data_IF_321137332705
#
_entry.id   IF_321137332705
#
_cell.length_a   1.000
_cell.length_b   1.000
_cell.length_c   1.000
_cell.angle_alpha   90.00
_cell.angle_beta   90.00
_cell.angle_gamma   90.00
#
_symmetry.space_group_name_H-M   'P 1'
#
loop_
_entity.id
_entity.type
_entity.pdbx_description
1 polymer ?
#
# COMPACT_ATOMS: atom_id res chain seq x y z
N UNK A 1 -12.54 4.85 -5.41
CA UNK A 1 -11.37 5.80 -5.98
C UNK A 1 -10.20 5.13 -5.31
N UNK A 2 -9.05 4.80 -6.27
CA UNK A 2 -7.70 3.94 -5.41
C UNK A 2 -7.02 5.23 -5.67
N UNK A 3 -5.97 5.36 -4.51
CA UNK A 3 -4.93 6.31 -5.19
C UNK A 3 -3.52 5.57 -4.31
N UNK A 4 -2.31 5.67 -5.10
CA UNK A 4 -1.25 4.70 -4.69
C UNK A 4 0.07 5.55 -5.22
N UNK A 5 1.13 4.96 -5.16
CA UNK A 5 2.22 5.56 -4.79
C UNK A 5 3.17 5.63 -3.89
N UNK A 6 4.27 6.85 -3.59
CA UNK A 6 5.54 6.70 -2.47
C UNK A 6 4.61 7.73 -1.82
N UNK A 7 4.55 7.58 -0.73
CA UNK A 7 3.62 8.34 0.09
C UNK A 7 4.62 9.27 1.16
N UNK A 8 6.10 8.65 1.15
CA UNK A 8 7.11 8.69 1.26
C UNK A 8 7.05 9.19 3.74
N UNK A 9 5.49 8.55 3.91
CA UNK A 9 5.11 8.57 5.19
C UNK A 9 5.31 7.47 6.10
N UNK A 10 5.71 6.89 7.30
CA UNK A 10 6.14 5.98 8.13
C UNK A 10 5.32 5.82 8.90
N UNK A 11 4.40 4.71 9.45
CA UNK A 11 3.61 4.38 10.29
C UNK A 11 3.57 2.73 10.56
N UNK A 12 4.41 3.31 12.29
CA UNK A 12 4.84 1.56 12.90
C UNK A 12 3.69 0.34 13.02
N UNK A 13 2.42 1.58 13.54
CA UNK A 13 1.30 0.31 13.71
C UNK A 13 0.46 -0.03 13.05
N UNK A 14 0.19 1.17 11.86
CA UNK A 14 -0.49 0.95 10.50
C UNK A 14 0.34 -0.10 9.87
N UNK A 15 1.95 0.20 9.19
CA UNK A 15 2.06 -0.44 8.04
C UNK A 15 3.47 -1.91 8.30
N UNK A 16 3.86 -1.65 9.83
CA UNK A 16 4.69 -3.02 10.78
C UNK A 16 5.82 -2.69 9.99
N UNK A 17 6.08 -0.64 9.98
CA UNK A 17 7.20 -0.57 9.60
C UNK A 17 8.06 -0.23 11.17
N UNK A 18 9.66 0.48 10.44
CA UNK A 18 10.34 0.40 11.71
C UNK A 18 10.08 1.37 12.94
N UNK A 19 9.71 2.46 12.33
CA UNK A 19 9.07 3.34 12.99
C UNK A 19 7.89 4.42 12.21
N UNK A 20 7.73 5.39 13.50
CA UNK A 20 6.55 6.39 13.12
C UNK A 20 7.11 7.91 12.53
N UNK A 21 6.69 8.05 11.43
CA UNK A 21 6.95 9.71 11.24
C UNK A 21 6.21 10.69 11.45
N UNK A 22 6.02 12.16 11.81
CA UNK A 22 5.27 13.04 11.64
C UNK A 22 4.52 13.05 9.98
N UNK A 23 5.19 12.70 9.10
CA UNK A 23 3.83 12.35 7.53
C UNK A 23 3.21 11.34 7.98
N UNK A 24 3.99 10.20 8.72
CA UNK A 24 2.73 8.80 9.14
C UNK A 24 1.49 8.97 9.50
N UNK A 25 1.77 10.16 10.40
CA UNK A 25 1.21 10.28 11.50
C UNK A 25 -0.47 11.09 11.33
N UNK A 26 0.00 12.20 10.42
CA UNK A 26 -0.72 12.84 9.29
C UNK A 26 -1.64 12.18 8.08
N UNK A 27 -0.78 11.30 7.76
CA UNK A 27 -1.09 10.25 6.59
C UNK A 27 -2.30 9.59 7.66
N UNK A 28 -1.88 8.76 8.42
CA UNK A 28 -2.80 8.47 9.19
C UNK A 28 -4.23 8.68 9.64
N UNK A 29 -4.15 9.72 10.32
CA UNK A 29 -5.35 11.23 10.37
C UNK A 29 -5.96 10.77 9.24
N UNK A 30 -5.81 11.35 7.95
CA UNK A 30 -6.23 11.67 6.56
C UNK A 30 -7.11 10.49 6.25
N UNK A 31 -6.28 9.59 6.54
CA UNK A 31 -7.11 7.94 6.03
C UNK A 31 -8.18 7.72 7.21
N UNK A 32 -8.29 8.34 8.19
CA UNK A 32 -9.53 7.69 9.31
C UNK A 32 -10.58 8.70 9.05
N UNK A 33 -9.85 9.93 8.60
CA UNK A 33 -11.17 11.16 8.27
C UNK A 33 -11.90 10.94 7.45
N UNK A 34 -11.18 10.47 6.25
CA UNK A 34 -11.85 9.73 4.82
C UNK A 34 -12.08 8.07 4.76
N UNK A 35 -12.50 7.89 6.13
CA UNK A 35 -12.76 6.37 6.15
C UNK A 35 -12.23 5.21 4.56
N UNK A 36 -10.82 5.68 4.38
CA UNK A 36 -10.26 5.14 3.27
C UNK A 36 -9.64 3.63 4.05
N UNK A 37 -9.48 2.45 3.33
CA UNK A 37 -8.96 1.36 3.39
C UNK A 37 -7.36 1.94 3.24
N UNK A 38 -6.17 1.42 4.28
CA UNK A 38 -4.73 1.29 3.57
C UNK A 38 -4.58 -0.63 3.26
N UNK A 39 -4.42 -0.76 2.24
CA UNK A 39 -4.45 -2.35 1.47
C UNK A 39 -3.47 -3.43 2.06
N UNK A 40 -1.86 -2.42 2.34
CA UNK A 40 -0.47 -2.58 2.40
C UNK A 40 -1.05 -2.85 4.26
N UNK A 41 -1.39 -2.44 4.61
CA UNK A 41 -2.09 -2.76 6.35
C UNK A 41 -2.60 -4.13 6.29
N UNK A 42 -3.21 -4.29 5.93
CA UNK A 42 -3.89 -5.62 5.58
C UNK A 42 -3.03 -7.24 4.72
N UNK A 43 -2.34 -6.94 3.38
CA UNK A 43 -2.10 -7.49 2.99
C UNK A 43 -0.65 -7.40 2.61
N UNK A 44 0.01 -6.62 3.05
CA UNK A 44 1.73 -6.69 3.05
C UNK A 44 2.16 -5.94 4.64
N UNK A 45 1.66 -6.55 5.54
CA UNK A 45 2.26 -5.72 7.25
C UNK A 45 3.44 -6.13 7.50
N UNK A 46 4.28 -5.16 7.38
CA UNK A 46 5.93 -5.13 7.51
C UNK A 46 6.75 -5.58 6.40
N UNK A 47 5.59 -5.62 5.12
CA UNK A 47 6.84 -5.98 4.23
C UNK A 47 7.41 -4.70 3.38
N UNK A 48 8.91 -4.66 3.48
CA UNK A 48 9.57 -3.48 2.93
C UNK A 48 9.10 -3.50 1.42
N UNK A 49 8.48 -1.76 0.96
CA UNK A 49 8.46 -1.46 -0.24
C UNK A 49 9.73 -0.61 -0.86
N UNK A 50 10.04 -0.08 0.52
CA UNK A 50 11.78 0.80 -0.29
C UNK A 50 12.80 -0.11 0.88
N UNK A 51 13.96 -0.40 -0.19
CA UNK A 51 15.54 -0.94 0.59
C UNK A 51 16.05 0.19 0.37
N UNK A 52 16.98 0.60 1.22
CA UNK A 52 18.10 1.95 1.12
C UNK A 52 19.73 0.77 0.74
N UNK A 53 19.47 0.22 -0.64
CA UNK A 53 20.47 -0.40 -1.09
C UNK A 53 22.15 0.31 -0.36
N UNK A 54 22.20 1.49 -0.15
CA UNK A 54 23.10 2.14 -0.11
C UNK A 54 23.79 2.27 1.22
N UNK A 55 22.41 2.02 2.15
CA UNK A 55 22.06 2.09 3.58
C UNK A 55 22.31 1.07 4.89
N UNK A 56 23.43 0.91 5.09
CA UNK A 56 23.47 -0.88 6.13
C UNK A 56 23.50 -0.44 7.96
N UNK A 57 22.62 -0.46 8.33
CA UNK A 57 23.04 -0.68 10.32
C UNK A 57 24.54 -0.88 10.57
N UNK A 58 25.12 0.11 10.73
CA UNK A 58 26.42 -0.59 11.43
C UNK A 58 26.35 -1.55 12.28
N UNK A 59 25.51 -1.73 13.09
CA UNK A 59 25.22 -2.18 14.41
C UNK A 59 24.83 -3.87 14.32
N UNK A 60 23.64 -3.94 13.12
CA UNK A 60 22.87 -5.28 12.74
C UNK A 60 22.96 -5.53 11.71
N UNK A 61 24.07 -4.85 10.68
CA UNK A 61 24.24 -5.19 9.32
C UNK A 61 22.99 -4.83 8.51
N UNK A 62 21.87 -4.47 8.82
CA UNK A 62 20.58 -4.88 8.13
C UNK A 62 20.41 -3.80 6.90
N UNK A 63 20.07 -3.53 5.90
CA UNK A 63 19.55 -2.60 5.26
C UNK A 63 18.02 -1.96 5.79
N UNK A 64 18.35 -0.47 5.69
CA UNK A 64 17.64 0.81 5.66
C UNK A 64 16.04 0.36 5.31
N UNK A 65 15.42 -0.73 5.88
CA UNK A 65 13.61 -0.93 4.72
C UNK A 65 12.93 -0.08 5.25
N UNK A 66 11.76 0.30 5.01
CA UNK A 66 10.14 0.87 5.27
C UNK A 66 9.30 0.12 4.23
N UNK A 67 8.16 0.98 4.50
CA UNK A 67 6.92 0.52 4.27
C UNK A 67 6.52 1.71 3.35
N UNK A 68 6.39 2.35 2.31
CA UNK A 68 5.93 3.89 1.59
C UNK A 68 5.18 3.93 0.45
N UNK A 69 5.34 2.91 -0.35
CA UNK A 69 4.31 2.67 -1.30
C UNK A 69 3.19 2.33 -0.98
N UNK A 70 2.23 2.52 -0.60
CA UNK A 70 0.96 2.28 -0.52
C UNK A 70 -0.43 2.70 -1.63
N UNK A 71 -1.06 1.96 -0.93
CA UNK A 71 -2.49 1.59 -1.94
C UNK A 71 -3.49 1.82 -0.79
N UNK A 72 -4.19 3.18 -1.28
CA UNK A 72 -5.65 3.33 -0.45
C UNK A 72 -6.53 3.35 -1.66
N UNK A 73 -7.52 2.78 -0.90
CA UNK A 73 -9.10 2.97 -1.26
C UNK A 73 -10.14 3.57 -0.62
N UNK A 74 -11.40 4.38 -1.24
CA UNK A 74 -12.45 4.80 -0.10
C UNK A 74 -13.90 3.73 -1.01
N UNK A 75 -13.30 2.53 -0.79
CA UNK A 75 -14.03 1.23 -1.48
C UNK A 75 -13.51 0.48 -0.88
N UNK A 76 -14.07 -0.63 -0.30
CA UNK A 76 -13.93 -2.28 -0.42
C UNK A 76 -13.73 -2.80 -1.50
N UNK A 77 -12.45 -3.47 -1.56
CA UNK A 77 -11.96 -4.16 -3.09
C UNK A 77 -12.56 -5.83 -2.89
N UNK A 78 -12.93 -6.05 -4.11
CA UNK A 78 -13.27 -7.81 -3.67
C UNK A 78 -12.22 -8.29 -4.46
N UNK A 79 -12.00 -9.23 -3.16
CA UNK A 79 -10.93 -10.64 -3.26
C UNK A 79 -9.50 -9.60 -3.56
N UNK A 80 -9.06 -8.44 -2.97
CA UNK A 80 -7.79 -8.26 -3.23
C UNK A 80 -7.09 -8.89 -2.77
N UNK A 81 -5.79 -8.85 -3.91
CA UNK A 81 -4.31 -9.04 -3.28
C UNK A 81 -2.83 -8.25 -3.83
N UNK A 82 -2.16 -8.53 -3.02
CA UNK A 82 -0.92 -7.34 -3.35
C UNK A 82 0.15 -8.46 -3.30
N UNK A 83 0.87 -7.93 -3.73
CA UNK A 83 2.58 -8.61 -4.19
C UNK A 83 3.44 -7.61 -4.33
N UNK A 84 4.35 -7.88 -3.43
CA UNK A 84 5.64 -7.08 -3.13
C UNK A 84 6.80 -7.71 -3.70
N UNK A 85 7.31 -6.86 -5.10
CA UNK A 85 8.32 -7.42 -6.10
C UNK A 85 9.85 -7.32 -5.88
N UNK A 86 10.15 -8.13 -4.29
CA UNK A 86 11.55 -8.01 -4.00
C UNK A 86 12.70 -8.54 -5.23
N UNK A 87 12.19 -9.99 -6.09
CA UNK A 87 13.53 -10.42 -7.08
C UNK A 87 12.97 -9.44 -8.36
N UNK A 88 12.00 -8.45 -8.63
CA UNK A 88 12.40 -7.35 -9.85
C UNK A 88 13.14 -6.38 -9.36
N UNK A 89 14.61 -6.42 -9.28
CA UNK A 89 15.13 -5.04 -9.55
C UNK A 89 14.91 -5.02 -10.86
N UNK A 90 14.37 -3.53 -10.77
CA UNK A 90 14.58 -2.56 -11.92
C UNK A 90 15.15 -1.53 -11.99
N UNK A 91 16.36 -1.61 -11.52
CA UNK A 91 17.56 -0.67 -10.64
C UNK A 91 17.25 0.27 -9.62
N UNK A 92 15.70 0.18 -8.92
CA UNK A 92 15.59 1.39 -8.28
C UNK A 92 16.02 0.64 -6.46
N UNK A 93 15.52 1.45 -5.91
CA UNK A 93 15.84 1.07 -4.19
C UNK A 93 14.33 0.79 -4.07
N UNK A 94 13.32 1.09 -4.74
CA UNK A 94 11.90 0.84 -4.60
C UNK A 94 12.04 -0.92 -5.14
N UNK A 95 11.10 -1.65 -4.42
CA UNK A 95 10.25 -2.74 -4.95
C UNK A 95 8.94 -2.47 -5.48
N UNK A 96 8.50 -2.78 -6.56
CA UNK A 96 7.55 -2.91 -7.06
C UNK A 96 6.12 -3.83 -6.52
N UNK A 97 5.27 -2.46 -6.38
CA UNK A 97 3.73 -3.34 -5.79
C UNK A 97 2.86 -2.67 -6.36
N UNK A 98 2.24 -4.79 -6.56
CA UNK A 98 1.12 -4.84 -7.57
C UNK A 98 -0.33 -4.80 -6.58
N UNK A 99 -1.48 -4.70 -6.74
CA UNK A 99 -2.82 -4.81 -6.06
C UNK A 99 -3.37 -5.21 -7.86
N UNK A 100 -3.95 -6.40 -7.26
CA UNK A 100 -5.26 -6.76 -7.96
C UNK A 100 -6.51 -7.26 -7.18
N UNK A 101 -7.59 -6.92 -8.20
CA UNK A 101 -9.38 -7.14 -7.32
C UNK A 101 -10.15 -7.42 -8.11
N UNK A 102 -11.22 -8.22 -7.85
CA UNK A 102 -12.38 -8.27 -9.00
C UNK A 102 -12.86 -6.67 -9.19
N UNK A 103 -13.28 -6.25 -10.38
CA UNK A 103 -14.42 -5.81 -10.27
C UNK A 103 -15.97 -5.82 -10.11
N UNK A 104 -16.82 -5.33 -9.45
CA UNK A 104 -18.12 -5.77 -9.28
C UNK A 104 -18.67 -5.90 -11.09
N UNK A 105 -19.90 -6.63 -10.92
CA UNK A 105 -20.08 -6.99 -12.21
C UNK A 105 -21.12 -5.86 -12.96
N UNK A 106 -21.04 -5.32 -14.21
CA UNK A 106 -21.47 -4.18 -14.51
C UNK A 106 -22.99 -4.41 -14.30
N UNK A 107 -23.68 -3.13 -14.05
CA UNK A 107 -25.19 -2.89 -13.63
C UNK A 107 -26.02 -3.49 -14.93
N UNK A 108 -27.02 -4.55 -14.23
CA UNK A 108 -27.96 -4.32 -15.11
C UNK A 108 -28.85 -3.81 -16.26
N UNK A 109 -28.64 -4.00 -17.53
CA UNK A 109 -29.37 -2.93 -18.01
C UNK A 109 -30.74 -2.31 -17.82
N UNK A 110 -31.13 -1.73 -18.20
CA UNK A 110 -32.75 -1.58 -17.45
C UNK A 110 -33.31 -2.00 -18.23
N UNK A 111 -34.27 -2.70 -17.36
CA UNK A 111 -36.12 -2.99 -17.93
C UNK A 111 -36.15 -2.32 -18.87
N UNK A 112 -36.37 -2.63 -20.47
CA UNK A 112 -37.30 -2.56 -21.58
C UNK A 112 -38.56 -2.64 -20.97
N UNK A 113 -40.10 -1.61 -21.16
CA UNK A 113 -41.27 -1.86 -20.64
C UNK A 113 -41.50 -3.13 -22.08
N UNK A 114 -41.68 -4.29 -22.27
CA UNK A 114 -42.94 -5.02 -22.97
C UNK A 114 -43.72 -4.36 -23.57
N UNK A 115 -43.63 -3.53 -24.63
CA UNK A 115 -45.14 -3.38 -24.99
C UNK A 115 -46.06 -4.39 -25.84
#
# INVERSE_FOLDING_TARGET
>A
MVVCGDFNARHQHLLGDSRTTTRGIKLFGWILENGMTCWNAELAYGIPTYCAQGRVNAATGEHFNSVIDLFLSSQQLVNPMMLVHEDLSLGSDHHPVSLSCVLPPPPSPPAHPRR
#
